data_IF_917525278065
#
_entry.id   IF_917525278065
#
_cell.length_a   1.000
_cell.length_b   1.000
_cell.length_c   1.000
_cell.angle_alpha   90.00
_cell.angle_beta   90.00
_cell.angle_gamma   90.00
#
_symmetry.space_group_name_H-M   'P 1'
#
loop_
_entity.id
_entity.type
_entity.pdbx_description
1 polymer ?
#
# COMPACT_ATOMS: atom_id res chain seq x y z
N UNK A 1 36.15 7.06 16.31
CA UNK A 1 34.76 6.93 15.65
C UNK A 1 33.84 5.85 16.01
N UNK A 2 32.89 6.09 16.57
CA UNK A 2 32.30 4.71 17.35
C UNK A 2 31.12 4.87 15.91
N UNK A 3 31.73 3.41 15.29
CA UNK A 3 30.58 2.77 14.47
C UNK A 3 29.27 2.12 15.16
N UNK A 4 28.03 2.93 14.67
CA UNK A 4 27.09 2.47 15.19
C UNK A 4 26.89 0.93 14.49
N UNK A 5 26.34 -0.16 15.60
CA UNK A 5 26.03 -1.31 14.23
C UNK A 5 24.73 -1.15 14.23
N UNK A 6 24.26 -0.96 13.46
CA UNK A 6 23.17 -1.04 12.55
C UNK A 6 21.86 -1.77 13.30
N UNK A 7 21.38 -1.87 14.04
CA UNK A 7 20.22 -3.22 14.88
C UNK A 7 19.21 -2.79 13.98
N UNK A 8 19.26 -3.68 13.04
CA UNK A 8 17.96 -3.93 12.53
C UNK A 8 16.55 -4.45 13.49
N UNK A 9 15.66 -3.47 13.37
CA UNK A 9 14.75 -4.05 14.06
C UNK A 9 13.64 -5.56 13.91
N UNK A 10 13.56 -6.24 14.46
CA UNK A 10 12.86 -7.52 14.22
C UNK A 10 11.94 -7.21 12.97
N UNK A 11 11.67 -7.91 11.98
CA UNK A 11 10.85 -7.66 11.14
C UNK A 11 9.73 -8.53 12.10
N UNK A 12 8.19 -8.21 11.31
CA UNK A 12 7.52 -7.97 11.79
C UNK A 12 6.94 -9.57 11.31
N UNK A 13 6.36 -10.71 12.18
CA UNK A 13 6.21 -12.06 11.54
C UNK A 13 5.26 -11.79 10.53
N UNK A 14 4.10 -10.95 10.52
CA UNK A 14 3.54 -10.82 9.68
C UNK A 14 3.97 -10.76 8.11
N UNK A 15 4.73 -9.64 8.12
CA UNK A 15 5.71 -9.24 7.32
C UNK A 15 6.66 -10.53 6.65
N UNK A 16 7.21 -11.05 7.56
CA UNK A 16 8.33 -11.98 6.75
C UNK A 16 7.39 -13.20 6.18
N UNK A 17 6.22 -13.83 6.84
CA UNK A 17 5.64 -14.89 6.33
C UNK A 17 4.42 -14.05 5.21
N UNK A 18 4.23 -12.83 5.00
CA UNK A 18 3.92 -12.83 3.51
C UNK A 18 4.78 -12.23 2.11
N UNK A 19 6.20 -12.01 3.06
CA UNK A 19 7.41 -12.29 1.90
C UNK A 19 7.61 -13.02 1.25
N UNK A 20 7.36 -14.13 2.76
CA UNK A 20 8.04 -16.08 1.92
C UNK A 20 7.00 -16.50 0.96
N UNK A 21 5.75 -16.23 1.39
CA UNK A 21 4.62 -16.70 0.11
C UNK A 21 4.76 -16.17 -1.08
N UNK A 22 5.03 -14.70 -0.79
CA UNK A 22 5.18 -13.90 -2.42
C UNK A 22 6.15 -14.25 -3.20
N UNK A 23 7.73 -14.57 -2.15
CA UNK A 23 8.91 -15.00 -3.27
C UNK A 23 8.53 -16.45 -3.58
N UNK A 24 7.68 -17.66 -2.97
CA UNK A 24 7.30 -18.76 -3.80
C UNK A 24 6.15 -18.43 -4.80
N UNK A 25 5.90 -17.92 -4.46
CA UNK A 25 4.54 -17.44 -5.96
C UNK A 25 5.20 -16.96 -7.13
N UNK A 26 6.34 -15.92 -6.90
CA UNK A 26 7.35 -15.71 -7.71
C UNK A 26 8.22 -16.55 -8.74
N UNK A 27 9.06 -17.29 -7.51
CA UNK A 27 9.67 -18.63 -8.18
C UNK A 27 8.91 -19.86 -8.76
N UNK A 28 7.65 -20.31 -8.72
CA UNK A 28 6.67 -20.87 -9.04
C UNK A 28 6.43 -20.34 -10.78
N UNK A 29 6.38 -19.07 -10.80
CA UNK A 29 5.34 -18.19 -11.74
C UNK A 29 6.46 -18.34 -12.70
N UNK A 30 7.87 -18.15 -12.24
CA UNK A 30 8.98 -18.19 -13.24
C UNK A 30 9.66 -19.56 -13.51
N UNK A 31 9.36 -20.83 -12.93
CA UNK A 31 9.57 -21.93 -12.79
C UNK A 31 8.48 -22.43 -14.22
N UNK A 32 7.20 -21.93 -14.01
CA UNK A 32 6.07 -22.33 -15.23
C UNK A 32 6.20 -21.55 -16.40
N UNK A 33 6.98 -20.39 -16.72
CA UNK A 33 6.90 -19.65 -17.69
C UNK A 33 8.02 -19.11 -18.12
N UNK A 34 8.29 -18.56 -19.42
CA UNK A 34 9.61 -18.20 -19.63
C UNK A 34 9.48 -16.71 -19.86
N UNK A 35 10.21 -16.26 -18.69
CA UNK A 35 10.75 -15.05 -18.65
C UNK A 35 12.03 -14.74 -19.12
N UNK A 36 12.10 -14.28 -20.32
CA UNK A 36 13.48 -14.36 -21.14
C UNK A 36 14.09 -12.92 -21.55
N UNK A 37 13.19 -11.56 -21.17
CA UNK A 37 13.24 -10.11 -21.47
C UNK A 37 13.09 -9.98 -20.20
N UNK A 38 13.65 -8.24 -20.63
CA UNK A 38 13.50 -7.66 -19.36
C UNK A 38 11.91 -6.63 -19.27
N UNK A 39 11.47 -6.37 -20.40
CA UNK A 39 9.82 -6.27 -20.25
C UNK A 39 8.80 -7.46 -19.73
N UNK A 40 9.47 -8.86 -20.31
CA UNK A 40 8.56 -9.80 -19.21
C UNK A 40 8.88 -9.74 -17.63
N UNK A 41 9.92 -9.53 -17.28
CA UNK A 41 10.24 -9.31 -15.40
C UNK A 41 9.95 -8.02 -15.11
N UNK A 42 9.88 -7.52 -15.98
CA UNK A 42 8.83 -5.68 -15.99
C UNK A 42 6.92 -6.23 -15.51
N UNK A 43 6.94 -6.72 -16.06
CA UNK A 43 5.24 -6.88 -16.37
C UNK A 43 4.89 -8.14 -14.89
N UNK A 44 5.83 -8.95 -14.89
CA UNK A 44 5.67 -9.84 -13.94
C UNK A 44 5.75 -9.78 -12.71
N UNK A 45 6.23 -8.09 -12.10
CA UNK A 45 6.47 -7.19 -11.32
C UNK A 45 5.68 -6.11 -11.06
N UNK A 46 4.60 -5.86 -11.88
CA UNK A 46 3.60 -4.76 -11.88
C UNK A 46 2.54 -6.06 -11.49
N UNK A 47 2.41 -7.05 -12.18
CA UNK A 47 1.36 -8.65 -11.87
C UNK A 47 1.54 -8.73 -10.41
N UNK A 48 2.33 -9.22 -9.77
CA UNK A 48 2.77 -9.02 -8.47
C UNK A 48 1.92 -7.87 -7.76
N UNK A 49 2.43 -6.59 -7.83
CA UNK A 49 2.23 -5.73 -7.25
C UNK A 49 0.72 -5.17 -7.20
N UNK A 50 -0.15 -5.90 -8.30
CA UNK A 50 -1.22 -5.70 -8.30
C UNK A 50 -2.50 -6.81 -7.74
N UNK A 51 -1.26 -7.88 -7.57
CA UNK A 51 -1.86 -8.94 -6.58
C UNK A 51 -1.84 -8.52 -4.80
N UNK A 52 -1.06 -7.75 -4.74
CA UNK A 52 -0.60 -7.08 -3.23
C UNK A 52 -1.58 -6.21 -3.24
N UNK A 53 -2.00 -5.16 -4.12
CA UNK A 53 -3.00 -4.41 -4.14
C UNK A 53 -4.21 -4.74 -3.67
N UNK A 54 -4.36 -5.62 -4.33
CA UNK A 54 -6.02 -6.32 -3.97
C UNK A 54 -5.85 -7.07 -3.00
N UNK A 55 -5.27 -7.52 -2.36
CA UNK A 55 -5.04 -8.06 -1.01
C UNK A 55 -5.23 -7.30 -0.05
N UNK A 56 -4.39 -6.03 0.16
CA UNK A 56 -4.21 -5.04 0.65
C UNK A 56 -5.76 -4.36 0.49
N UNK A 57 -6.33 -4.14 -0.70
CA UNK A 57 -7.83 -3.61 -0.38
C UNK A 57 -8.87 -4.57 -0.34
N UNK A 58 -9.16 -5.44 0.15
CA UNK A 58 -10.33 -6.36 0.52
C UNK A 58 -10.28 -6.23 2.00
N UNK A 59 -9.30 -6.38 2.52
CA UNK A 59 -8.73 -6.48 4.11
C UNK A 59 -8.87 -4.98 4.63
N UNK A 60 -8.55 -3.60 4.13
CA UNK A 60 -8.36 -2.24 4.46
C UNK A 60 -10.00 -1.71 4.33
N UNK A 61 -10.73 -2.20 3.42
CA UNK A 61 -12.20 -1.72 3.28
C UNK A 61 -11.85 -0.80 1.84
N UNK A 62 -11.40 -0.84 1.20
CA UNK A 62 -11.38 -0.35 -0.51
C UNK A 62 -11.87 -1.07 -1.67
N UNK A 63 -12.01 -2.95 -1.31
CA UNK A 63 -12.68 -3.19 -1.48
C UNK A 63 -13.90 -4.07 -0.33
N UNK A 64 -14.76 -4.76 -1.19
CA UNK A 64 -15.49 -5.74 -0.32
C UNK A 64 -14.89 -6.67 0.67
N UNK A 65 -15.12 -6.91 1.90
CA UNK A 65 -14.17 -8.01 2.38
C UNK A 65 -14.34 -9.34 1.89
N UNK A 66 -13.02 -10.06 1.84
CA UNK A 66 -12.56 -11.01 0.57
C UNK A 66 -13.15 -10.93 -0.42
N UNK A 67 -13.25 -9.81 -1.26
CA UNK A 67 -14.01 -9.45 -3.22
C UNK A 67 -12.65 -10.72 -3.87
N UNK A 68 -11.56 -10.48 -3.44
CA UNK A 68 -10.39 -11.40 -4.36
C UNK A 68 -9.82 -11.99 -4.04
N UNK A 69 -9.86 -12.62 -3.23
CA UNK A 69 -9.62 -14.00 -2.28
C UNK A 69 -10.90 -14.89 -2.83
N UNK A 70 -11.83 -14.64 -2.43
CA UNK A 70 -12.84 -15.34 -2.57
C UNK A 70 -13.75 -15.35 -3.86
N UNK A 71 -13.57 -14.11 -5.26
CA UNK A 71 -14.02 -14.80 -5.89
C UNK A 71 -12.69 -15.27 -6.91
N UNK A 72 -11.72 -15.39 -6.73
CA UNK A 72 -11.22 -16.40 -7.54
C UNK A 72 -11.05 -17.94 -6.78
N UNK A 73 -11.51 -18.37 -5.75
CA UNK A 73 -11.47 -19.27 -4.85
C UNK A 73 -13.23 -20.02 -5.63
N UNK A 74 -14.23 -19.27 -5.80
CA UNK A 74 -15.17 -19.35 -6.04
C UNK A 74 -15.18 -19.13 -7.87
N UNK A 75 -14.57 -18.63 -8.65
CA UNK A 75 -14.66 -18.87 -9.96
C UNK A 75 -13.20 -19.43 -10.75
N UNK A 76 -12.51 -19.66 -10.46
CA UNK A 76 -11.44 -20.05 -10.98
C UNK A 76 -11.27 -21.68 -10.48
N UNK A 77 -10.96 -22.50 -11.69
CA UNK A 77 -10.81 -23.49 -11.64
C UNK A 77 -9.22 -24.39 -10.54
N UNK A 78 -9.74 -25.35 -9.75
CA UNK A 78 -8.33 -25.80 -9.13
C UNK A 78 -7.38 -26.15 -9.21
N UNK A 79 -7.12 -26.35 -10.31
CA UNK A 79 -6.13 -26.62 -11.48
C UNK A 79 -5.21 -25.20 -12.03
N UNK A 80 -5.75 -24.39 -11.83
CA UNK A 80 -5.53 -22.89 -12.17
C UNK A 80 -5.19 -22.29 -13.71
N UNK A 81 -6.17 -23.28 -14.57
CA UNK A 81 -6.32 -23.45 -15.84
C UNK A 81 -6.34 -21.88 -16.64
N UNK A 82 -7.63 -21.62 -15.96
CA UNK A 82 -8.36 -20.38 -16.07
C UNK A 82 -8.02 -19.17 -15.25
N UNK A 83 -7.05 -18.85 -14.61
CA UNK A 83 -6.96 -17.82 -13.45
C UNK A 83 -6.12 -17.33 -13.94
N UNK A 84 -5.49 -17.39 -15.01
CA UNK A 84 -4.81 -15.71 -15.56
C UNK A 84 -5.62 -15.05 -16.89
N UNK A 85 -6.68 -15.51 -17.15
CA UNK A 85 -7.42 -15.11 -17.72
C UNK A 85 -8.57 -14.17 -17.09
N UNK A 86 -9.08 -14.86 -15.98
CA UNK A 86 -10.09 -14.12 -15.45
C UNK A 86 -9.04 -12.92 -14.02
N UNK A 87 -7.90 -13.25 -14.30
CA UNK A 87 -6.86 -11.72 -13.31
C UNK A 87 -6.65 -10.98 -14.14
N UNK A 88 -6.60 -11.57 -15.78
CA UNK A 88 -6.80 -10.46 -16.83
C UNK A 88 -7.95 -9.51 -16.95
N UNK A 89 -8.78 -10.29 -16.76
CA UNK A 89 -10.37 -9.44 -16.76
C UNK A 89 -10.65 -8.41 -15.75
N UNK A 90 -10.46 -8.98 -14.05
CA UNK A 90 -10.19 -8.47 -13.15
C UNK A 90 -9.46 -7.17 -13.08
N UNK A 91 -8.18 -7.21 -13.66
CA UNK A 91 -7.45 -5.77 -13.57
C UNK A 91 -7.80 -4.75 -14.56
N UNK A 92 -8.05 -5.42 -15.40
CA UNK A 92 -8.56 -4.58 -16.76
C UNK A 92 -10.07 -3.85 -16.46
N UNK A 93 -10.42 -4.48 -15.63
CA UNK A 93 -12.35 -3.20 -15.25
C UNK A 93 -12.21 -2.48 -13.95
N UNK A 94 -10.59 -3.10 -13.59
CA UNK A 94 -10.50 -1.94 -12.72
C UNK A 94 -9.74 -0.46 -13.05
N UNK A 95 -9.39 -0.71 -14.72
CA UNK A 95 -8.92 0.71 -14.82
C UNK A 95 -10.44 0.92 -16.28
N UNK A 96 -11.11 0.59 -16.19
CA UNK A 96 -12.37 1.46 -16.79
C UNK A 96 -13.70 1.59 -15.81
N UNK A 97 -13.43 3.17 -16.52
CA UNK A 97 -14.51 4.07 -15.46
C UNK A 97 -16.16 3.71 -16.00
N UNK A 98 -16.09 3.53 -17.50
CA UNK A 98 -16.89 2.94 -17.90
C UNK A 98 -16.76 1.81 -18.51
N UNK A 99 -17.73 0.32 -18.26
CA UNK A 99 -18.18 -0.69 -18.10
C UNK A 99 -19.30 -1.00 -19.76
N UNK A 100 -18.84 -2.03 -20.49
CA UNK A 100 -19.58 -2.29 -21.51
C UNK A 100 -20.70 -3.26 -20.69
N UNK A 101 -22.10 -3.11 -20.93
CA UNK A 101 -23.56 -3.69 -21.44
C UNK A 101 -23.60 -5.14 -20.70
N UNK A 102 -21.85 -5.98 -21.37
CA UNK A 102 -21.75 -7.55 -21.47
C UNK A 102 -20.85 -8.11 -20.98
N UNK A 103 -20.13 -7.03 -20.27
CA UNK A 103 -19.15 -7.32 -18.92
C UNK A 103 -19.72 -8.51 -17.70
N UNK A 104 -18.93 -9.69 -17.67
CA UNK A 104 -19.51 -10.52 -16.98
C UNK A 104 -20.09 -10.11 -15.47
N UNK A 105 -20.77 -10.07 -14.70
CA UNK A 105 -21.06 -9.79 -13.26
C UNK A 105 -19.98 -10.28 -12.53
N UNK A 106 -19.58 -11.58 -12.46
CA UNK A 106 -18.64 -11.78 -12.11
C UNK A 106 -16.87 -11.01 -11.76
N UNK A 107 -16.85 -10.16 -12.93
CA UNK A 107 -15.79 -9.08 -13.03
C UNK A 107 -16.38 -7.62 -12.98
N UNK A 108 -18.07 -7.76 -12.81
CA UNK A 108 -18.49 -6.14 -12.43
C UNK A 108 -18.07 -6.08 -11.21
N UNK A 109 -18.23 -6.63 -9.85
CA UNK A 109 -18.13 -6.66 -8.75
C UNK A 109 -16.95 -5.83 -8.05
N UNK A 110 -15.47 -5.82 -9.10
CA UNK A 110 -14.28 -5.22 -8.87
C UNK A 110 -14.88 -3.92 -9.21
N UNK A 111 -14.19 -2.76 -8.00
CA UNK A 111 -14.35 -1.32 -8.14
C UNK A 111 -13.47 -0.87 -9.43
N UNK A 112 -13.31 0.64 -9.52
CA UNK A 112 -12.53 1.25 -10.41
C UNK A 112 -11.56 1.70 -9.66
N UNK A 113 -10.45 1.83 -10.11
CA UNK A 113 -9.20 2.31 -9.17
C UNK A 113 -8.15 3.13 -10.22
N UNK A 114 -8.84 4.41 -10.41
CA UNK A 114 -8.36 5.69 -11.25
C UNK A 114 -7.22 5.25 -11.28
N UNK A 115 -6.87 3.90 -12.92
CA UNK A 115 -5.92 3.97 -13.45
C UNK A 115 -4.45 3.39 -13.26
N UNK A 116 -3.89 4.66 -12.30
CA UNK A 116 -2.53 4.35 -12.20
C UNK A 116 -1.77 2.79 -12.29
N UNK A 117 -1.93 2.00 -10.96
CA UNK A 117 -1.43 0.32 -11.19
C UNK A 117 -1.81 -0.18 -12.48
N UNK A 118 -3.38 0.16 -12.71
CA UNK A 118 -4.15 -0.80 -13.75
C UNK A 118 -3.91 -0.33 -15.01
N UNK A 119 -3.66 0.48 -15.58
CA UNK A 119 -3.55 1.45 -17.47
C UNK A 119 -2.75 0.67 -17.60
N UNK A 120 -1.90 0.11 -17.15
CA UNK A 120 -0.95 -0.68 -18.31
C UNK A 120 -1.27 -1.97 -18.45
N UNK A 121 -1.81 -2.20 -19.72
CA UNK A 121 -1.85 -4.05 -20.08
C UNK A 121 -0.98 -4.49 -19.70
N UNK A 122 -0.82 -5.67 -19.29
CA UNK A 122 0.71 -6.59 -18.98
C UNK A 122 0.28 -8.23 -19.34
N UNK A 123 1.21 -8.89 -19.44
CA UNK A 123 1.09 -10.30 -19.96
C UNK A 123 0.45 -10.80 -19.11
N UNK A 124 -0.47 -11.08 -18.18
CA UNK A 124 -0.38 -12.09 -17.26
C UNK A 124 0.29 -13.38 -17.57
N UNK A 125 1.00 -14.10 -16.15
CA UNK A 125 1.34 -15.15 -16.23
C UNK A 125 0.95 -16.26 -16.51
N UNK A 126 1.28 -17.35 -16.94
CA UNK A 126 0.15 -18.73 -16.86
C UNK A 126 0.35 -19.20 -15.21
N UNK A 127 -1.04 -20.01 -15.35
CA UNK A 127 -0.75 -20.43 -13.51
C UNK A 127 -0.95 -21.68 -13.77
N UNK A 128 -0.17 -22.35 -12.75
CA UNK A 128 -0.26 -23.84 -12.15
C UNK A 128 -1.29 -23.73 -11.24
N UNK A 129 -1.30 -25.15 -10.91
CA UNK A 129 -2.65 -25.42 -9.62
C UNK A 129 -2.18 -24.87 -7.77
N UNK A 130 -0.74 -24.89 -8.13
CA UNK A 130 0.70 -24.43 -7.37
C UNK A 130 0.31 -22.80 -6.80
N UNK A 131 0.72 -22.24 -7.86
CA UNK A 131 0.73 -21.05 -7.89
C UNK A 131 -0.83 -20.50 -7.19
N UNK A 132 -1.72 -20.83 -8.09
CA UNK A 132 -3.37 -20.51 -7.68
C UNK A 132 -3.75 -21.23 -6.25
N UNK A 133 -2.93 -21.78 -5.57
CA UNK A 133 -3.19 -22.41 -4.12
C UNK A 133 -2.30 -21.40 -3.18
N UNK A 134 -1.02 -20.80 -4.05
CA UNK A 134 -0.40 -19.55 -2.85
C UNK A 134 -0.81 -18.48 -2.65
N UNK A 135 -1.48 -18.11 -4.20
CA UNK A 135 -2.54 -16.67 -4.05
C UNK A 135 -3.79 -16.83 -3.25
N UNK A 136 -4.36 -17.94 -3.42
CA UNK A 136 -5.37 -18.24 -2.28
C UNK A 136 -4.58 -18.18 -0.56
N UNK A 137 -3.58 -18.51 -0.10
CA UNK A 137 -2.96 -18.61 0.92
C UNK A 137 -2.17 -17.13 1.44
N UNK A 138 -1.98 -16.41 0.44
CA UNK A 138 -1.74 -14.65 0.68
C UNK A 138 -2.66 -14.31 0.91
N UNK A 139 -4.38 -14.70 0.33
CA UNK A 139 -5.28 -13.95 0.40
C UNK A 139 -5.51 -14.48 1.90
N UNK A 140 -5.48 -15.42 2.77
CA UNK A 140 -5.73 -15.56 4.08
C UNK A 140 -4.69 -14.85 5.06
N UNK A 141 -3.43 -14.20 4.68
CA UNK A 141 -3.26 -13.08 5.60
C UNK A 141 -3.79 -12.22 5.94
N UNK A 142 -4.13 -11.25 6.43
CA UNK A 142 -4.06 -9.98 7.34
C UNK A 142 -3.27 -8.90 6.78
N UNK A 143 -3.53 -8.41 5.96
CA UNK A 143 -3.23 -7.41 5.34
C UNK A 143 -3.26 -6.07 5.91
N UNK A 144 -3.90 -6.13 6.68
CA UNK A 144 -4.12 -4.16 7.41
C UNK A 144 -2.54 -4.25 8.35
N UNK A 145 -2.53 -5.80 8.95
CA UNK A 145 -1.45 -5.86 9.60
C UNK A 145 0.19 -5.58 8.92
N UNK A 146 0.54 -6.14 7.45
CA UNK A 146 1.51 -6.16 6.93
C UNK A 146 1.77 -4.68 6.34
N UNK A 147 2.91 -4.17 6.80
CA UNK A 147 3.38 -2.86 6.50
C UNK A 147 4.15 -2.76 4.39
N UNK A 148 3.49 -1.61 4.11
CA UNK A 148 3.29 -1.89 2.65
C UNK A 148 5.31 -2.12 2.31
N UNK A 149 5.72 -1.21 2.98
CA UNK A 149 7.63 -1.23 2.91
C UNK A 149 7.86 -3.00 2.62
N UNK A 150 6.94 -4.04 2.67
CA UNK A 150 7.57 -5.63 2.55
C UNK A 150 7.75 -5.56 0.76
N UNK A 151 6.88 -4.30 0.47
CA UNK A 151 6.93 -4.55 -1.23
C UNK A 151 8.52 -4.34 -1.97
N UNK A 152 8.60 -3.17 -0.97
CA UNK A 152 10.24 -2.68 -1.67
C UNK A 152 11.43 -4.32 -1.51
N UNK A 153 11.43 -4.87 -0.22
CA UNK A 153 12.73 -5.82 0.35
C UNK A 153 12.07 -7.13 -0.61
N UNK A 154 10.83 -7.13 -0.74
CA UNK A 154 10.33 -8.25 -1.82
C UNK A 154 10.45 -8.37 -3.07
N UNK A 155 10.45 -7.01 -3.80
CA UNK A 155 10.90 -6.64 -5.09
C UNK A 155 12.33 -6.55 -5.49
N UNK A 156 12.85 -6.65 -4.15
CA UNK A 156 14.47 -6.29 -4.40
C UNK A 156 15.26 -7.84 -4.18
N UNK A 157 14.61 -8.53 -3.21
CA UNK A 157 14.58 -10.25 -3.12
C UNK A 157 14.29 -10.93 -4.77
N UNK A 158 13.42 -10.27 -5.35
CA UNK A 158 13.54 -11.21 -6.69
C UNK A 158 14.23 -10.60 -7.65
N UNK A 159 14.77 -9.36 -7.89
CA UNK A 159 15.85 -8.70 -8.58
C UNK A 159 16.91 -9.39 -8.62
N UNK A 160 17.82 -9.53 -9.45
CA UNK A 160 18.41 -10.90 -9.24
C UNK A 160 19.78 -10.69 -8.40
N UNK A 161 20.55 -11.50 -7.97
CA UNK A 161 21.18 -11.16 -6.70
C UNK A 161 22.54 -10.16 -6.29
N UNK A 162 22.98 -10.39 -8.28
CA UNK A 162 24.35 -9.60 -8.92
C UNK A 162 24.09 -8.80 -8.96
N UNK A 163 22.30 -7.74 -9.11
CA UNK A 163 22.62 -6.50 -9.05
C UNK A 163 22.03 -5.71 -7.97
N UNK A 164 21.92 -6.33 -6.82
CA UNK A 164 21.78 -6.08 -5.53
C UNK A 164 23.30 -5.35 -5.23
N UNK A 165 24.51 -6.08 -5.36
CA UNK A 165 25.17 -5.34 -4.81
C UNK A 165 25.97 -4.28 -5.24
N UNK A 166 25.36 -3.93 -6.96
CA UNK A 166 26.42 -2.85 -7.65
C UNK A 166 24.89 -1.55 -7.66
N UNK A 167 24.02 -1.95 -6.92
CA UNK A 167 22.99 -0.44 -7.09
C UNK A 167 22.90 0.09 -5.67
N UNK A 168 23.59 -0.66 -4.79
CA UNK A 168 23.16 -0.09 -3.05
C UNK A 168 21.36 -0.62 -3.11
N UNK A 169 20.67 -0.97 -3.38
CA UNK A 169 19.36 -1.24 -3.36
C UNK A 169 18.83 -1.57 -1.66
N UNK A 170 19.31 -0.77 -0.85
CA UNK A 170 18.29 -1.47 0.39
C UNK A 170 17.53 -0.60 0.78
N UNK A 171 16.44 -1.07 1.02
CA UNK A 171 14.84 -0.46 1.44
C UNK A 171 15.42 0.20 2.99
N UNK A 172 14.92 1.09 3.24
CA UNK A 172 14.80 2.09 4.41
C UNK A 172 13.92 2.00 5.15
N UNK A 173 13.85 1.08 6.49
CA UNK A 173 13.27 0.25 7.28
C UNK A 173 12.18 1.82 8.15
N UNK A 174 10.84 1.86 8.26
CA UNK A 174 10.11 2.46 9.15
C UNK A 174 10.67 3.78 10.20
N UNK A 175 11.57 3.10 11.06
CA UNK A 175 12.03 3.22 12.05
C UNK A 175 12.87 4.06 12.02
N UNK A 176 13.65 4.22 10.97
CA UNK A 176 14.55 4.80 9.96
C UNK A 176 13.84 5.69 9.35
N UNK A 177 13.30 5.44 8.60
CA UNK A 177 12.12 6.76 7.63
C UNK A 177 11.32 7.75 8.81
N UNK A 178 11.27 7.42 9.57
CA UNK A 178 10.64 8.12 11.23
C UNK A 178 11.59 9.25 11.98
N UNK A 179 13.52 8.55 11.80
CA UNK A 179 14.45 9.16 12.42
C UNK A 179 14.34 10.29 11.77
N UNK A 180 14.29 10.60 10.49
CA UNK A 180 14.35 11.63 9.13
C UNK A 180 13.11 12.72 9.37
N UNK A 181 12.13 12.05 8.64
CA UNK A 181 10.94 12.47 8.78
C UNK A 181 9.90 13.60 9.78
N UNK A 182 10.57 12.72 11.11
CA UNK A 182 10.42 13.56 12.45
C UNK A 182 10.92 14.75 12.58
N UNK A 183 12.15 15.16 13.07
CA UNK A 183 12.45 16.00 13.14
C UNK A 183 12.50 16.97 12.09
N UNK A 184 12.62 16.67 10.41
CA UNK A 184 12.23 17.14 9.08
C UNK A 184 11.69 17.77 9.32
N UNK A 185 10.19 17.67 9.72
CA UNK A 185 8.94 18.29 9.39
C UNK A 185 7.81 18.15 10.39
N UNK A 186 7.53 16.64 10.83
CA UNK A 186 6.66 16.15 11.29
C UNK A 186 6.03 16.49 12.71
N UNK A 187 7.65 16.52 13.61
CA UNK A 187 7.35 17.51 14.96
C UNK A 187 6.67 18.84 14.86
N UNK A 188 7.41 19.18 13.57
CA UNK A 188 6.88 20.48 13.79
C UNK A 188 5.09 20.93 13.31
N UNK A 189 4.75 20.09 12.68
CA UNK A 189 3.97 19.56 11.98
C UNK A 189 2.75 19.65 13.41
N UNK A 190 2.97 18.55 14.13
CA UNK A 190 2.30 18.18 15.31
C UNK A 190 2.55 18.90 16.76
N UNK A 191 3.22 20.10 16.72
CA UNK A 191 4.09 20.63 17.34
C UNK A 191 2.79 22.05 17.34
N UNK A 192 2.23 22.57 15.94
CA UNK A 192 1.25 23.36 15.54
C UNK A 192 -0.18 22.95 15.70
N UNK A 193 -0.13 21.64 15.54
CA UNK A 193 -1.62 21.44 15.71
C UNK A 193 -1.51 20.99 17.58
N UNK A 194 -0.83 20.85 18.00
CA UNK A 194 -1.36 20.20 19.28
C UNK A 194 -1.42 21.88 20.24
N UNK A 195 -0.59 22.53 19.78
CA UNK A 195 -1.10 24.23 20.26
C UNK A 195 -2.30 24.63 20.16
N UNK A 196 -2.82 24.11 19.00
CA UNK A 196 -4.33 24.86 18.71
C UNK A 196 -5.44 24.11 19.20
N UNK A 197 -5.06 22.50 19.21
CA UNK A 197 -6.10 21.81 20.20
C UNK A 197 -5.83 21.86 21.66
N UNK A 198 -4.78 22.42 22.33
CA UNK A 198 -4.80 22.66 23.81
C UNK A 198 -5.55 24.04 23.95
N UNK A 199 -4.94 25.19 22.75
CA UNK A 199 -6.04 26.69 22.77
C UNK A 199 -7.30 26.23 22.67
N UNK A 200 -7.92 25.07 22.11
CA UNK A 200 -9.67 25.08 22.24
C UNK A 200 -9.62 24.70 23.25
N UNK A 201 -8.88 22.95 23.95
CA UNK A 201 -9.20 22.27 24.85
C UNK A 201 -9.54 23.63 26.49
N UNK A 202 -8.41 24.39 26.22
CA UNK A 202 -8.41 25.44 27.33
C UNK A 202 -9.66 26.67 27.29
N UNK A 203 -10.13 26.92 26.25
CA UNK A 203 -11.34 27.59 25.65
C UNK A 203 -12.64 26.97 26.32
N UNK A 204 -12.59 25.71 25.81
CA UNK A 204 -13.77 24.58 26.26
C UNK A 204 -13.68 24.82 27.89
N UNK A 205 -12.88 24.57 28.44
CA UNK A 205 -12.69 24.49 29.86
C UNK A 205 -12.99 25.63 30.53
N UNK A 206 -12.43 26.63 30.37
CA UNK A 206 -13.28 27.97 30.90
C UNK A 206 -15.24 27.98 30.51
N UNK A 207 -15.60 27.68 29.27
CA UNK A 207 -17.32 27.40 29.30
C UNK A 207 -17.66 26.82 30.25
N UNK A 208 -17.20 25.69 30.89
CA UNK A 208 -17.44 24.68 31.40
C UNK A 208 -17.42 25.22 32.87
N UNK A 209 -16.25 25.95 33.46
CA UNK A 209 -16.11 26.30 35.04
C UNK A 209 -17.07 27.95 34.98
N UNK A 210 -17.72 28.28 33.56
CA UNK A 210 -18.32 29.51 33.67
C UNK A 210 -17.37 30.94 33.76
N UNK A 211 -15.97 30.39 33.25
CA UNK A 211 -15.41 31.59 33.25
C UNK A 211 -15.45 32.20 31.81
N UNK A 212 -16.38 32.29 31.30
CA UNK A 212 -16.92 32.88 29.56
C UNK A 212 -18.21 32.25 29.03
N UNK A 213 -18.62 33.05 29.08
CA UNK A 213 -20.17 32.91 27.99
C UNK A 213 -20.00 32.13 27.06
N UNK A 214 -21.15 31.47 26.37
CA UNK A 214 -20.70 30.81 24.44
C UNK A 214 -20.87 31.71 23.69
N UNK A 215 -20.86 32.92 23.58
CA UNK A 215 -20.89 34.02 22.69
C UNK A 215 -19.04 34.31 22.72
N UNK A 216 -18.38 34.54 23.88
CA UNK A 216 -17.38 34.67 23.78
C UNK A 216 -16.24 33.11 23.24
N UNK A 217 -16.79 32.34 23.95
CA UNK A 217 -16.13 31.04 23.36
C UNK A 217 -16.35 30.59 21.64
N UNK A 218 -17.03 30.87 21.15
CA UNK A 218 -17.60 30.67 19.68
C UNK A 218 -16.45 32.04 19.20
N UNK A 219 -16.25 32.89 19.61
CA UNK A 219 -15.49 34.52 18.98
C UNK A 219 -14.17 33.91 19.02
N UNK A 220 -13.64 33.49 20.01
CA UNK A 220 -12.35 32.88 20.37
C UNK A 220 -12.32 31.47 19.35
N UNK A 221 -12.91 30.61 19.59
CA UNK A 221 -12.91 29.50 18.76
C UNK A 221 -12.74 29.49 17.00
N UNK A 222 -13.18 31.38 16.99
CA UNK A 222 -13.10 31.91 15.15
C UNK A 222 -11.30 31.91 14.94
N UNK A 223 -10.50 32.04 15.86
CA UNK A 223 -9.13 32.61 15.64
C UNK A 223 -8.49 31.15 15.60
N UNK A 224 -8.91 30.46 16.28
CA UNK A 224 -8.11 28.90 16.38
C UNK A 224 -8.88 27.79 14.73
N UNK A 225 -9.81 28.09 14.20
CA UNK A 225 -10.95 27.64 13.09
C UNK A 225 -9.86 28.15 11.87
N UNK A 226 -9.57 29.47 12.05
CA UNK A 226 -9.10 30.17 11.07
C UNK A 226 -7.07 29.50 10.54
N UNK A 227 -6.46 29.83 12.15
CA UNK A 227 -5.08 29.35 12.53
C UNK A 227 -5.31 27.49 11.47
N UNK A 228 -5.87 26.84 12.01
CA UNK A 228 -6.25 25.28 11.80
C UNK A 228 -6.40 25.12 10.04
N UNK A 229 -7.57 25.84 9.70
CA UNK A 229 -7.38 26.12 8.30
C UNK A 229 -5.78 26.42 7.14
N UNK A 230 -4.95 27.32 7.52
CA UNK A 230 -3.81 28.21 7.71
C UNK A 230 -2.62 26.81 7.63
N UNK A 231 -3.13 26.30 8.76
CA UNK A 231 -2.18 24.29 9.04
C UNK A 231 -2.53 23.28 7.94
N UNK A 232 -3.45 23.39 7.70
CA UNK A 232 -4.18 22.74 6.66
C UNK A 232 -4.32 22.84 4.70
N UNK A 233 -3.59 24.06 4.74
CA UNK A 233 -3.31 24.77 3.60
C UNK A 233 -1.92 24.55 3.02
N UNK A 234 -1.33 24.83 4.53
CA UNK A 234 0.65 24.83 4.79
C UNK A 234 0.57 23.29 4.26
N UNK A 235 -0.06 22.63 5.02
CA UNK A 235 0.45 20.67 4.79
C UNK A 235 -0.14 20.46 3.49
N UNK A 236 -1.03 21.03 2.72
CA UNK A 236 -1.74 20.74 1.24
C UNK A 236 -0.73 20.96 0.20
N UNK A 237 0.18 22.23 0.80
CA UNK A 237 1.17 22.85 -0.16
C UNK A 237 2.97 22.22 0.01
N UNK A 238 2.88 20.99 1.05
CA UNK A 238 4.12 20.68 0.99
C UNK A 238 4.11 19.80 -0.15
N UNK A 239 5.85 19.64 -0.40
CA UNK A 239 6.01 18.67 -1.71
C UNK A 239 6.88 17.68 -0.90
N UNK A 240 7.24 17.28 -1.19
CA UNK A 240 8.29 16.25 -0.81
C UNK A 240 8.64 15.27 -2.21
N UNK A 241 10.57 15.39 -2.18
CA UNK A 241 11.09 15.14 -2.72
C UNK A 241 12.54 14.31 -2.56
N UNK A 242 12.33 12.99 -3.28
CA UNK A 242 13.19 11.59 -2.78
C UNK A 242 13.54 11.84 -3.95
N UNK A 243 14.86 11.78 -4.73
CA UNK A 243 15.52 11.58 -5.68
C UNK A 243 16.01 10.29 -6.16
N UNK A 244 16.31 9.32 -4.74
CA UNK A 244 16.64 7.92 -4.70
C UNK A 244 15.47 7.04 -3.97
N UNK A 245 14.03 7.59 -4.54
CA UNK A 245 13.10 6.72 -3.79
C UNK A 245 12.93 5.03 -3.82
N UNK A 246 13.79 4.40 -4.65
CA UNK A 246 13.66 3.31 -4.56
C UNK A 246 11.91 2.98 -4.58
N UNK A 247 11.42 1.98 -3.92
CA UNK A 247 10.06 1.52 -4.05
C UNK A 247 9.00 2.32 -3.72
N UNK A 248 9.51 3.58 -3.60
CA UNK A 248 8.54 4.76 -2.40
C UNK A 248 9.06 6.06 -2.07
#
# INVERSE_FOLDING_TARGET
MNIERVRYQDENPADVKAAEKLAKLHDELRAYNDFSSEADLHDLNIFITRLLFCFFAEDTGIFSERLFSGSIEAYTKKDGSDLAEYLDAAFNIMDCSHRAADTPSVILQFPYVNGGLFAKRIQIPKMSAKARKIILECGELDWKNINPDIFGSMIQAVVNPDVRANQGMHYTSVPNIMKVINPLFLDELRQAYNKLKEEYENQRQLVDLGGQTNKQFKKNCQVIIKRSKELLTRMSKMKFFDPACGSG
#
